data_IF_928073201388
#
_entry.id   IF_928073201388
#
_cell.length_a   1.000
_cell.length_b   1.000
_cell.length_c   1.000
_cell.angle_alpha   90.00
_cell.angle_beta   90.00
_cell.angle_gamma   90.00
#
_symmetry.space_group_name_H-M   'P 1'
#
loop_
_entity.id
_entity.type
_entity.pdbx_description
1 polymer ?
#
# COMPACT_ATOMS: atom_id res chain seq x y z
N UNK A 1 -7.42 28.83 -10.67
CA UNK A 1 -7.87 27.03 -9.57
C UNK A 1 -6.65 26.26 -10.24
N UNK A 2 -5.18 26.47 -10.00
CA UNK A 2 -4.25 25.42 -10.86
C UNK A 2 -3.89 24.33 -10.04
N UNK A 3 -4.84 23.54 -9.16
CA UNK A 3 -4.15 22.45 -7.58
C UNK A 3 -4.61 21.07 -8.81
N UNK A 4 -4.09 20.59 -9.75
CA UNK A 4 -4.62 19.90 -10.11
C UNK A 4 -3.63 18.67 -11.38
N UNK A 5 -2.59 19.10 -11.10
CA UNK A 5 -1.55 18.06 -11.34
C UNK A 5 -0.25 17.24 -11.12
N UNK A 6 -0.15 17.65 -9.43
CA UNK A 6 0.88 17.08 -8.35
C UNK A 6 0.40 15.90 -7.44
N UNK A 7 -0.79 15.67 -7.07
CA UNK A 7 -1.38 14.84 -6.44
C UNK A 7 -0.99 13.24 -6.56
N UNK A 8 -1.40 12.86 -8.32
CA UNK A 8 -1.02 11.69 -8.44
C UNK A 8 0.50 11.29 -8.19
N UNK A 9 1.22 11.68 -8.78
CA UNK A 9 2.38 11.61 -8.34
C UNK A 9 3.55 11.50 -6.71
N UNK A 10 2.82 11.84 -5.83
CA UNK A 10 2.95 11.75 -4.24
C UNK A 10 2.90 10.14 -3.63
N UNK A 11 4.22 9.96 -3.85
CA UNK A 11 4.39 8.91 -3.07
C UNK A 11 4.53 8.68 -1.60
N UNK A 12 3.60 8.10 -1.26
CA UNK A 12 3.43 7.73 0.28
C UNK A 12 4.00 6.60 0.91
N UNK A 13 5.20 6.59 1.71
CA UNK A 13 5.79 5.47 2.59
C UNK A 13 5.16 4.82 4.28
N UNK A 14 4.78 3.77 3.92
CA UNK A 14 4.29 2.91 5.26
C UNK A 14 4.69 1.73 5.06
N UNK A 15 5.00 2.27 6.44
CA UNK A 15 5.89 1.04 7.74
C UNK A 15 4.82 -0.29 8.05
N UNK A 16 5.49 -1.09 7.35
CA UNK A 16 4.67 -2.73 7.68
C UNK A 16 5.43 -3.57 8.12
N UNK A 17 5.12 -4.28 9.41
CA UNK A 17 5.51 -5.21 10.22
C UNK A 17 6.06 -6.67 9.24
N UNK A 18 6.61 -7.55 8.78
CA UNK A 18 6.69 -8.80 8.54
C UNK A 18 6.88 -9.64 9.44
N UNK A 19 6.37 -10.69 9.71
CA UNK A 19 6.64 -12.12 10.67
C UNK A 19 8.30 -12.14 10.77
N UNK A 20 8.44 -12.97 11.62
CA UNK A 20 9.97 -12.90 12.52
C UNK A 20 9.88 -13.94 12.33
N UNK A 21 9.72 -15.74 11.32
CA UNK A 21 9.57 -16.80 11.51
C UNK A 21 10.29 -17.63 10.63
N UNK A 22 11.63 -16.73 10.02
CA UNK A 22 12.85 -17.18 9.10
C UNK A 22 11.93 -17.29 7.55
N UNK A 23 11.24 -17.09 7.76
CA UNK A 23 10.80 -17.24 5.99
C UNK A 23 10.29 -16.16 4.99
N UNK A 24 10.61 -15.62 3.78
CA UNK A 24 10.36 -14.51 3.26
C UNK A 24 8.55 -14.77 2.82
N UNK A 25 8.24 -13.47 3.45
CA UNK A 25 6.70 -13.12 3.29
C UNK A 25 6.38 -12.49 2.13
N UNK A 26 5.42 -12.76 1.13
CA UNK A 26 4.78 -11.69 0.08
C UNK A 26 3.93 -10.66 0.75
N UNK A 27 4.38 -9.74 0.37
CA UNK A 27 3.79 -7.60 0.73
C UNK A 27 3.17 -7.20 -0.53
N UNK A 28 2.17 -7.53 -0.58
CA UNK A 28 1.02 -6.43 -1.74
C UNK A 28 0.21 -4.86 -0.71
N UNK A 29 0.43 -4.09 -1.98
CA UNK A 29 -0.32 -3.28 -1.27
C UNK A 29 -1.87 -2.84 -3.25
N UNK A 30 -2.71 -2.65 -2.42
CA UNK A 30 -3.56 -2.62 -3.37
C UNK A 30 -4.69 -1.45 -3.27
N UNK A 31 -4.86 -0.20 -3.91
CA UNK A 31 -5.67 0.51 -4.04
C UNK A 31 -7.30 0.27 -4.28
N UNK A 32 -8.25 0.25 -3.20
CA UNK A 32 -9.58 -0.29 -2.98
C UNK A 32 -10.10 0.68 -3.20
N UNK A 33 -10.45 2.06 -2.59
CA UNK A 33 -11.01 2.99 -3.51
C UNK A 33 -10.27 4.63 -4.19
N UNK A 34 -10.82 5.26 -4.97
CA UNK A 34 -10.57 6.34 -5.32
C UNK A 34 -9.98 7.51 -4.72
N UNK A 35 -9.73 8.80 -4.70
CA UNK A 35 -9.68 10.02 -3.72
C UNK A 35 -10.76 10.75 -3.41
N UNK A 36 -11.96 9.96 -4.40
CA UNK A 36 -13.43 10.45 -3.68
C UNK A 36 -13.73 9.48 -2.72
N UNK A 37 -13.83 8.49 -2.64
CA UNK A 37 -13.73 7.75 -1.65
C UNK A 37 -14.80 6.36 -2.43
N UNK A 38 -14.84 6.38 -3.92
CA UNK A 38 -16.00 5.37 -4.63
C UNK A 38 -14.95 4.23 -4.49
N UNK A 39 -15.70 2.94 -4.39
CA UNK A 39 -15.03 1.38 -4.59
C UNK A 39 -14.35 1.73 -5.85
N UNK A 40 -13.35 1.26 -6.01
CA UNK A 40 -12.94 0.35 -7.39
C UNK A 40 -12.48 -0.89 -7.64
N UNK A 41 -12.24 -1.62 -8.74
CA UNK A 41 -11.49 -2.55 -8.61
C UNK A 41 -10.42 -2.44 -8.18
N UNK A 42 -9.97 -3.83 -7.71
CA UNK A 42 -8.26 -3.17 -6.87
C UNK A 42 -7.50 -3.20 -7.83
N UNK A 43 -6.25 -1.89 -7.72
CA UNK A 43 -5.23 -2.00 -8.20
C UNK A 43 -4.01 -2.27 -7.18
N UNK A 44 -3.52 -3.26 -7.63
CA UNK A 44 -1.90 -3.25 -7.18
C UNK A 44 -0.67 -2.65 -7.67
N UNK A 45 -0.49 -1.37 -6.17
CA UNK A 45 0.62 -0.59 -6.85
C UNK A 45 1.71 -0.95 -5.82
N UNK A 46 1.67 -1.70 -5.41
CA UNK A 46 3.19 -2.56 -4.80
C UNK A 46 3.31 -4.09 -4.45
N UNK A 47 4.01 -4.64 -4.77
CA UNK A 47 3.77 -6.27 -5.08
C UNK A 47 5.68 -6.43 -4.73
N UNK A 48 6.37 -7.51 -3.59
CA UNK A 48 7.33 -7.64 -3.17
C UNK A 48 7.44 -9.07 -2.37
N UNK A 49 8.57 -9.59 -1.96
CA UNK A 49 8.45 -10.46 -1.27
C UNK A 49 10.16 -10.19 0.18
N UNK A 50 9.35 -9.88 0.92
CA UNK A 50 10.69 -9.32 2.21
C UNK A 50 11.09 -10.46 3.37
N UNK A 51 12.03 -10.23 3.56
CA UNK A 51 12.98 -11.52 4.50
C UNK A 51 12.12 -11.59 5.66
N UNK A 52 12.05 -12.40 6.38
CA UNK A 52 12.04 -12.22 8.14
C UNK A 52 12.30 -11.18 8.94
N UNK A 53 11.65 -10.91 9.63
CA UNK A 53 12.04 -10.02 10.43
C UNK A 53 12.48 -8.31 10.42
N UNK A 54 11.69 -8.12 9.50
CA UNK A 54 12.16 -6.81 8.89
C UNK A 54 10.93 -6.37 8.78
N UNK A 55 10.98 -4.53 9.43
CA UNK A 55 9.83 -3.79 9.00
C UNK A 55 10.36 -3.35 7.67
N UNK A 56 9.43 -3.76 6.74
CA UNK A 56 9.43 -2.88 5.11
C UNK A 56 8.54 -1.25 5.23
N UNK A 57 9.10 -0.45 3.97
CA UNK A 57 8.16 0.25 3.48
C UNK A 57 7.68 0.30 2.60
N UNK A 58 6.51 0.33 2.47
CA UNK A 58 5.06 0.12 1.45
C UNK A 58 5.04 1.35 0.50
N UNK A 59 5.38 1.50 -0.83
CA UNK A 59 5.33 2.99 -1.39
C UNK A 59 3.69 3.07 -2.11
N UNK A 60 2.78 3.76 -1.25
CA UNK A 60 1.68 3.96 -2.00
C UNK A 60 1.41 5.50 -2.77
N UNK A 61 0.96 5.05 -4.28
CA UNK A 61 1.02 6.51 -5.25
C UNK A 61 -0.46 7.14 -5.01
N UNK A 62 -0.52 8.31 -4.72
CA UNK A 62 -1.54 9.16 -5.01
C UNK A 62 -2.79 8.83 -3.89
N UNK A 63 -3.50 9.46 -3.92
CA UNK A 63 -5.08 9.98 -3.00
C UNK A 63 -5.84 8.32 -3.08
N UNK A 64 -6.11 7.96 -1.91
CA UNK A 64 -6.76 6.88 -2.13
C UNK A 64 -7.27 5.44 -0.83
N UNK A 65 -7.84 4.89 -0.83
CA UNK A 65 -8.05 4.13 0.03
C UNK A 65 -7.08 2.92 -0.23
N UNK A 66 -6.06 2.03 0.52
CA UNK A 66 -5.13 1.23 0.11
C UNK A 66 -5.26 0.28 1.12
N UNK A 67 -5.23 -1.38 0.78
CA UNK A 67 -5.21 -2.18 1.76
C UNK A 67 -4.08 -3.06 1.40
N UNK A 68 -2.95 -3.15 2.34
CA UNK A 68 -1.49 -3.78 2.84
C UNK A 68 -1.84 -4.94 3.25
N UNK A 69 -1.17 -6.21 2.59
CA UNK A 69 -1.66 -7.31 2.69
C UNK A 69 -0.14 -7.87 3.12
N UNK A 70 0.31 -9.11 4.19
CA UNK A 70 0.78 -9.75 4.25
C UNK A 70 0.12 -11.35 4.14
N UNK A 71 1.11 -11.92 3.28
CA UNK A 71 0.61 -13.47 2.53
C UNK A 71 -0.61 -13.48 2.53
N UNK A 72 -1.28 -12.82 1.73
CA UNK A 72 -2.73 -12.41 1.45
C UNK A 72 -3.69 -12.10 2.66
N UNK A 73 -3.20 -11.57 3.91
CA UNK A 73 -3.30 -10.96 5.08
C UNK A 73 -3.94 -9.84 4.92
N UNK A 74 -5.10 -8.82 5.29
CA UNK A 74 -4.57 -7.66 6.07
C UNK A 74 -4.13 -7.41 6.95
N UNK A 75 -2.71 -6.43 6.69
CA UNK A 75 -2.12 -6.33 7.81
C UNK A 75 -1.96 -4.73 8.18
N UNK A 76 -2.36 -3.68 6.94
CA UNK A 76 -3.31 -2.74 7.37
C UNK A 76 -3.83 -1.71 6.38
N UNK A 77 -4.39 -1.10 6.86
CA UNK A 77 -5.48 -0.28 5.70
C UNK A 77 -4.94 1.46 5.94
N UNK A 78 -4.69 1.55 4.69
CA UNK A 78 -4.30 3.55 5.02
C UNK A 78 -5.25 4.34 3.79
N UNK A 79 -5.58 5.43 4.33
CA UNK A 79 -6.16 6.14 3.71
C UNK A 79 -5.44 7.46 3.54
N UNK A 80 -4.71 7.91 2.22
CA UNK A 80 -4.04 9.16 1.69
C UNK A 80 -5.11 10.03 0.99
N UNK A 81 -5.27 11.74 1.43
CA UNK A 81 -5.99 12.72 0.64
C UNK A 81 -5.29 13.65 -0.04
#
# INVERSE_FOLDING_TARGET
AEENENGYNKVNNVKVKVPDDGETHKVTAERVKDAKGNKISAQSVWNYNIDSGETTTVELIGPGEYNIYVDGNIAKTETIK
#
